data_IF_468379601869
#
_entry.id   IF_468379601869
#
_cell.length_a   1.000
_cell.length_b   1.000
_cell.length_c   1.000
_cell.angle_alpha   90.00
_cell.angle_beta   90.00
_cell.angle_gamma   90.00
#
_symmetry.space_group_name_H-M   'P 1'
#
loop_
_entity.id
_entity.type
_entity.pdbx_description
1 polymer ?
#
# COMPACT_ATOMS: atom_id res chain seq x y z
N UNK A 1 36.52 -42.36 -1.42
CA UNK A 1 35.37 -41.59 0.05
C UNK A 1 34.69 -40.60 -1.01
N UNK A 2 33.66 -40.70 -0.74
CA UNK A 2 32.25 -40.07 -1.37
C UNK A 2 32.45 -38.59 -1.57
N UNK A 3 32.74 -37.72 -2.32
CA UNK A 3 32.68 -36.57 -1.39
C UNK A 3 30.93 -35.89 -1.65
N UNK A 4 30.24 -36.03 -0.51
CA UNK A 4 29.09 -35.55 -0.51
C UNK A 4 28.61 -34.02 -1.12
N UNK A 5 28.65 -33.88 -2.69
CA UNK A 5 27.62 -32.51 -2.96
C UNK A 5 26.77 -31.95 -1.52
N UNK A 6 27.09 -30.45 -0.88
CA UNK A 6 26.52 -29.91 -0.74
C UNK A 6 24.72 -29.42 -1.17
N UNK A 7 24.25 -29.95 -0.47
CA UNK A 7 22.49 -29.80 -0.91
C UNK A 7 22.09 -28.54 -0.59
N UNK A 8 21.49 -27.74 -1.86
CA UNK A 8 20.59 -26.61 -1.72
C UNK A 8 20.69 -25.69 -1.72
N UNK A 9 21.61 -24.71 -2.63
CA UNK A 9 21.22 -23.02 -2.82
C UNK A 9 19.70 -22.69 -1.84
N UNK A 10 20.13 -22.00 -1.24
CA UNK A 10 18.83 -21.31 -0.56
C UNK A 10 18.71 -20.23 -1.21
N UNK A 11 17.42 -20.59 -2.15
CA UNK A 11 16.82 -19.14 -3.06
C UNK A 11 16.68 -18.18 -1.37
N UNK A 12 17.69 -17.40 -1.50
CA UNK A 12 17.22 -16.00 -0.84
C UNK A 12 16.18 -15.37 -1.58
N UNK A 13 15.04 -15.76 -1.01
CA UNK A 13 13.54 -15.36 -1.37
C UNK A 13 13.60 -13.24 -1.08
N UNK A 14 13.18 -12.33 -2.17
CA UNK A 14 12.88 -10.91 -1.46
C UNK A 14 12.95 -10.94 0.06
N UNK A 15 12.99 -9.35 0.44
CA UNK A 15 12.42 -9.96 2.07
C UNK A 15 11.32 -9.39 1.69
N UNK A 16 10.32 -9.90 2.48
CA UNK A 16 8.71 -9.30 2.51
C UNK A 16 8.53 -8.12 3.23
N UNK A 17 7.63 -7.57 2.25
CA UNK A 17 7.22 -6.14 2.45
C UNK A 17 5.81 -6.23 2.93
N UNK A 18 6.00 -5.36 4.01
CA UNK A 18 4.14 -5.32 5.30
C UNK A 18 4.24 -3.31 4.96
N UNK A 19 2.83 -3.31 4.00
CA UNK A 19 2.47 -1.94 4.30
C UNK A 19 1.28 -1.69 4.94
N UNK A 20 1.41 -0.88 6.78
CA UNK A 20 0.50 -0.90 7.66
C UNK A 20 0.41 0.76 7.77
N UNK A 21 -0.85 1.00 8.02
CA UNK A 21 -1.72 1.92 7.68
C UNK A 21 -2.32 2.23 8.88
N UNK A 22 -2.46 3.09 9.83
CA UNK A 22 -3.30 3.50 10.90
C UNK A 22 -4.53 4.50 10.81
N UNK A 23 -5.41 4.15 11.55
CA UNK A 23 -6.46 4.63 11.74
C UNK A 23 -6.49 6.56 11.60
N UNK A 24 -7.35 7.33 11.64
CA UNK A 24 -6.96 9.11 11.45
C UNK A 24 -7.66 9.75 10.97
N UNK A 25 -9.38 9.36 10.96
CA UNK A 25 -10.15 9.75 9.86
C UNK A 25 -9.34 10.82 8.68
N UNK A 26 -10.02 11.98 8.38
CA UNK A 26 -9.78 13.22 7.30
C UNK A 26 -8.52 13.06 6.79
N UNK A 27 -7.37 12.25 8.37
CA UNK A 27 -5.91 12.79 8.41
C UNK A 27 -5.52 11.54 7.40
N UNK A 28 -5.77 10.06 7.18
CA UNK A 28 -5.72 9.24 6.19
C UNK A 28 -5.17 9.95 4.77
N UNK A 29 -5.97 11.32 4.83
CA UNK A 29 -5.21 11.88 3.43
C UNK A 29 -3.96 11.67 3.63
N UNK A 30 -3.10 12.32 4.70
CA UNK A 30 -1.52 12.65 4.58
C UNK A 30 -0.88 11.55 4.25
N UNK A 31 -1.45 10.43 5.33
CA UNK A 31 -0.14 8.78 5.12
C UNK A 31 -0.78 8.72 3.47
N UNK A 32 -1.88 8.92 2.95
CA UNK A 32 -1.84 8.70 1.26
C UNK A 32 -1.07 9.86 0.47
N UNK A 33 -1.00 10.34 1.16
CA UNK A 33 0.09 11.44 0.10
C UNK A 33 1.34 10.89 0.43
N UNK A 34 1.81 10.99 1.88
CA UNK A 34 3.31 10.50 2.11
C UNK A 34 3.68 8.90 0.93
N UNK A 35 2.70 7.85 1.08
CA UNK A 35 2.49 7.10 -0.02
C UNK A 35 2.88 7.55 -0.82
N UNK A 36 1.90 7.86 -1.66
CA UNK A 36 2.15 8.56 -3.27
C UNK A 36 3.87 9.15 -3.41
N UNK A 37 3.93 9.77 -2.40
CA UNK A 37 5.54 9.86 -3.08
C UNK A 37 6.24 9.29 -2.65
N UNK A 38 6.31 8.17 -1.80
CA UNK A 38 7.17 7.09 -1.67
C UNK A 38 6.90 5.80 -2.84
N UNK A 39 5.75 5.82 -3.50
CA UNK A 39 5.65 5.11 -4.95
C UNK A 39 6.60 6.07 -6.07
N UNK A 40 6.27 6.89 -5.70
CA UNK A 40 6.43 8.07 -7.05
C UNK A 40 8.71 7.51 -7.11
N UNK A 41 9.03 7.40 -6.21
CA UNK A 41 10.51 7.37 -5.96
C UNK A 41 10.76 5.54 -6.42
N UNK A 42 9.66 4.94 -6.79
CA UNK A 42 9.92 3.87 -6.93
C UNK A 42 9.31 3.69 -8.70
N UNK A 43 9.22 4.65 -9.67
CA UNK A 43 8.90 4.97 -10.83
C UNK A 43 10.05 3.66 -11.68
N UNK A 44 9.26 3.14 -12.60
CA UNK A 44 10.38 2.48 -13.55
C UNK A 44 10.72 3.24 -14.67
N UNK A 45 11.85 2.64 -15.51
CA UNK A 45 12.20 3.00 -16.69
C UNK A 45 11.34 3.65 -18.16
N UNK A 46 10.52 2.55 -18.03
CA UNK A 46 9.24 3.04 -18.84
C UNK A 46 8.15 4.12 -18.12
N UNK A 47 8.89 5.05 -16.61
CA UNK A 47 7.94 6.00 -16.73
C UNK A 47 6.56 5.96 -15.71
N UNK A 48 6.31 4.04 -15.49
CA UNK A 48 5.42 3.38 -15.03
C UNK A 48 5.41 3.60 -13.50
N UNK A 49 4.77 3.94 -12.52
CA UNK A 49 4.28 3.81 -10.94
C UNK A 49 3.97 2.58 -11.08
N UNK A 50 4.14 2.26 -10.13
CA UNK A 50 3.42 0.56 -9.79
C UNK A 50 2.79 0.87 -8.99
N UNK A 51 1.97 -0.11 -8.72
CA UNK A 51 0.56 0.02 -7.62
C UNK A 51 1.17 -0.57 -6.48
N UNK A 52 0.10 0.02 -5.26
CA UNK A 52 1.25 -0.81 -3.76
C UNK A 52 1.15 -2.15 -3.65
N UNK A 53 0.08 -2.87 -4.42
CA UNK A 53 -0.67 -4.11 -4.54
C UNK A 53 0.64 -4.99 -5.37
N UNK A 54 2.10 -4.72 -6.31
CA UNK A 54 2.76 -4.93 -6.61
C UNK A 54 3.80 -4.84 -6.31
N UNK A 55 4.15 -3.80 -5.03
CA UNK A 55 5.42 -3.50 -4.30
C UNK A 55 5.02 -4.16 -3.00
N UNK A 56 3.88 -4.03 -1.92
CA UNK A 56 3.69 -4.68 -0.66
C UNK A 56 3.28 -6.29 -0.70
N UNK A 57 3.11 -6.96 -0.29
CA UNK A 57 3.14 -8.49 -0.13
C UNK A 57 1.83 -8.27 1.00
N UNK A 58 1.98 -7.97 1.80
CA UNK A 58 0.70 -7.72 2.70
C UNK A 58 0.47 -5.75 3.05
N UNK A 59 -0.47 -5.78 3.05
CA UNK A 59 -1.06 -4.41 2.98
C UNK A 59 -2.25 -4.04 4.05
N UNK A 60 -2.07 -4.01 5.59
CA UNK A 60 -2.51 -3.75 6.58
C UNK A 60 -3.14 -2.57 7.11
N UNK A 61 -4.78 -2.28 7.56
CA UNK A 61 -4.50 -1.23 8.70
C UNK A 61 -5.95 -1.10 9.27
N UNK A 62 -6.12 -0.38 10.48
CA UNK A 62 -7.09 -0.09 11.26
C UNK A 62 -8.04 1.16 10.64
N UNK A 63 -9.33 0.71 11.09
CA UNK A 63 -10.32 1.81 10.53
C UNK A 63 -10.35 2.64 9.87
N UNK A 64 -10.05 3.98 9.35
CA UNK A 64 -9.56 4.53 8.25
C UNK A 64 -8.13 3.92 7.06
N UNK A 65 -7.45 3.55 7.76
CA UNK A 65 -6.19 2.84 7.41
C UNK A 65 -6.70 1.15 7.05
N UNK A 66 -7.87 0.56 7.21
CA UNK A 66 -8.25 -0.22 7.04
C UNK A 66 -8.87 -0.46 5.45
N UNK A 67 -9.70 0.71 5.69
CA UNK A 67 -10.25 1.34 4.19
C UNK A 67 -9.13 1.08 2.91
N UNK A 68 -8.21 1.96 3.25
CA UNK A 68 -7.37 2.70 2.49
C UNK A 68 -6.24 1.04 2.39
N UNK A 69 -5.91 0.33 3.18
CA UNK A 69 -6.19 -1.00 2.71
C UNK A 69 -6.51 -2.21 1.76
N UNK A 70 -7.84 -2.08 1.86
CA UNK A 70 -9.07 -2.40 1.01
C UNK A 70 -8.88 -1.94 -0.22
N UNK A 71 -8.64 -0.64 -0.45
CA UNK A 71 -8.35 0.12 -1.96
C UNK A 71 -7.40 -0.22 -2.73
N UNK A 72 -6.42 -0.24 -1.63
CA UNK A 72 -4.60 -0.19 -2.33
C UNK A 72 -4.73 -1.60 -2.51
N UNK A 73 -5.13 -2.79 -1.94
CA UNK A 73 -4.54 -3.96 -1.70
C UNK A 73 -5.73 -4.86 -2.27
N UNK A 74 -7.21 -4.79 -2.56
CA UNK A 74 -8.03 -5.87 -2.72
C UNK A 74 -8.46 -5.04 -4.10
N UNK A 75 -8.51 -3.88 -4.12
CA UNK A 75 -9.29 -3.29 -5.23
C UNK A 75 -8.14 -3.00 -6.49
N UNK A 76 -6.78 -2.90 -5.66
CA UNK A 76 -5.45 -3.19 -6.29
C UNK A 76 -5.63 -1.18 -7.16
N UNK A 77 -6.34 -0.25 -6.27
CA UNK A 77 -6.12 1.35 -7.17
C UNK A 77 -4.45 1.62 -6.67
N UNK A 78 -4.25 2.40 -8.15
CA UNK A 78 -2.79 3.38 -7.55
C UNK A 78 -3.67 4.38 -5.94
N UNK A 79 -2.08 4.91 -5.79
CA UNK A 79 -2.67 5.85 -4.78
C UNK A 79 -3.86 6.88 -4.92
N UNK A 80 -3.02 7.53 -6.43
CA UNK A 80 -4.31 8.56 -6.21
C UNK A 80 -5.59 8.05 -6.66
N UNK A 81 -6.14 6.77 -7.30
CA UNK A 81 -7.23 6.58 -7.33
C UNK A 81 -7.79 6.27 -6.18
N UNK A 82 -7.01 5.82 -5.05
CA UNK A 82 -7.50 5.31 -3.64
C UNK A 82 -7.79 6.83 -3.11
N UNK A 83 -6.65 8.00 -3.50
CA UNK A 83 -7.24 9.10 -2.71
C UNK A 83 -8.20 10.05 -2.92
N UNK A 84 -8.57 9.83 -4.28
CA UNK A 84 -9.97 10.54 -4.93
C UNK A 84 -10.95 9.79 -4.79
N UNK A 85 -11.17 8.62 -4.20
CA UNK A 85 -11.61 7.48 -3.51
C UNK A 85 -12.37 7.96 -1.92
N UNK A 86 -11.18 8.03 -1.28
CA UNK A 86 -11.37 8.59 -0.09
C UNK A 86 -11.72 9.91 0.26
N UNK A 87 -11.49 10.90 -0.92
CA UNK A 87 -12.06 11.98 -0.64
C UNK A 87 -13.63 12.45 -0.67
N UNK A 88 -13.89 11.21 -1.67
CA UNK A 88 -15.37 11.42 -1.82
C UNK A 88 -15.98 10.36 -0.55
N UNK A 89 -15.73 9.43 0.01
CA UNK A 89 -16.02 9.11 0.64
C UNK A 89 -16.19 10.11 2.75
N UNK A 90 -14.78 10.61 2.16
CA UNK A 90 -14.57 11.49 3.31
C UNK A 90 -15.67 12.49 3.54
N UNK A 91 -16.12 13.33 2.34
CA UNK A 91 -17.59 14.05 2.01
C UNK A 91 -18.89 13.64 2.98
N UNK A 92 -18.39 12.28 2.78
CA UNK A 92 -19.85 11.48 3.05
C UNK A 92 -19.76 11.19 4.79
N UNK A 93 -18.77 11.17 5.33
CA UNK A 93 -18.73 9.95 6.50
C UNK A 93 -18.49 11.56 7.44
N UNK A 94 -17.68 12.54 6.99
CA UNK A 94 -17.26 13.63 7.66
C UNK A 94 -17.97 14.91 7.54
N UNK A 95 -18.45 15.06 6.02
CA UNK A 95 -19.29 16.30 5.43
C UNK A 95 -20.28 16.93 7.17
N UNK A 96 -21.16 16.02 7.73
CA UNK A 96 -22.05 16.46 8.26
C UNK A 96 -22.06 16.54 9.89
N UNK A 97 -20.55 17.03 10.30
CA UNK A 97 -20.25 17.51 11.63
C UNK A 97 -21.15 18.49 11.82
N UNK A 98 -21.51 19.10 11.08
CA UNK A 98 -22.81 20.49 11.14
C UNK A 98 -24.18 19.98 11.67
N UNK A 99 -24.26 19.83 12.82
CA UNK A 99 -25.49 19.25 13.33
C UNK A 99 -25.19 18.90 14.97
#
# INVERSE_FOLDING_TARGET
ILTMSTPDSIVSQPPLRILSLDGGGYRGLASLEILDRLMHELKRDDGTIPKPCEVFDFIIGTSTGGLIAILLGRLRYSVAEARDTYMKFGEKIFGDASR
#
